data_IF_402358658865
#
_entry.id   IF_402358658865
#
_cell.length_a   1.000
_cell.length_b   1.000
_cell.length_c   1.000
_cell.angle_alpha   90.00
_cell.angle_beta   90.00
_cell.angle_gamma   90.00
#
_symmetry.space_group_name_H-M   'P 1'
#
loop_
_entity.id
_entity.type
_entity.pdbx_description
1 polymer ?
#
# COMPACT_ATOMS: atom_id res chain seq x y z
N UNK A 1 -1.31 -3.28 -5.45
CA UNK A 1 -1.56 -1.55 -6.18
C UNK A 1 -0.35 -1.26 -6.97
N UNK A 2 0.31 -1.11 -6.83
CA UNK A 2 1.90 -1.11 -7.18
C UNK A 2 2.49 -1.80 -8.46
N UNK A 3 2.39 -2.91 -8.44
CA UNK A 3 3.12 -3.79 -9.56
C UNK A 3 1.77 -3.77 -10.85
N UNK A 4 0.42 -3.35 -10.43
CA UNK A 4 -0.27 -3.49 -11.59
C UNK A 4 -0.17 -2.17 -11.88
N UNK A 5 -0.55 -1.50 -11.23
CA UNK A 5 -0.50 0.22 -11.64
C UNK A 5 1.45 0.75 -12.71
N UNK A 6 2.30 0.21 -11.90
CA UNK A 6 3.33 -0.15 -13.06
C UNK A 6 3.23 -0.79 -14.47
N UNK A 7 2.64 -1.93 -14.32
CA UNK A 7 2.73 -2.92 -15.81
C UNK A 7 1.75 -1.79 -16.46
N UNK A 8 0.43 -1.21 -16.13
CA UNK A 8 0.01 -1.00 -16.27
C UNK A 8 -0.29 0.90 -17.54
N UNK A 9 1.11 1.03 -16.89
CA UNK A 9 1.35 2.35 -17.24
C UNK A 9 2.72 1.87 -17.94
N UNK A 10 3.64 1.26 -18.09
CA UNK A 10 4.86 0.81 -18.43
C UNK A 10 4.88 1.00 -19.76
N UNK A 11 5.77 2.27 -20.28
CA UNK A 11 6.01 2.63 -21.83
C UNK A 11 7.03 1.71 -22.46
N UNK A 12 7.95 1.26 -21.63
CA UNK A 12 9.11 0.56 -22.06
C UNK A 12 9.05 -0.78 -22.34
N UNK A 13 7.50 -1.56 -21.83
CA UNK A 13 7.09 -3.01 -22.37
C UNK A 13 5.59 -2.80 -22.41
N UNK A 14 5.48 -2.06 -23.65
CA UNK A 14 4.27 -2.27 -23.96
C UNK A 14 3.10 -3.68 -23.66
N UNK A 15 3.84 -5.32 -23.84
CA UNK A 15 3.11 -6.00 -23.12
C UNK A 15 2.63 -6.58 -21.95
N UNK A 16 3.46 -6.02 -21.05
CA UNK A 16 2.85 -5.47 -19.57
C UNK A 16 1.53 -4.50 -19.39
N UNK A 17 1.42 -3.93 -20.21
CA UNK A 17 0.11 -3.47 -19.87
C UNK A 17 -1.05 -4.45 -20.82
N UNK A 18 -0.76 -5.28 -21.60
CA UNK A 18 -1.68 -5.96 -21.74
C UNK A 18 -1.96 -7.20 -20.76
N UNK A 19 -0.95 -7.84 -19.92
CA UNK A 19 -0.80 -8.46 -19.12
C UNK A 19 -1.89 -8.02 -17.81
N UNK A 20 -1.89 -6.38 -17.60
CA UNK A 20 -2.39 -5.72 -16.01
C UNK A 20 -4.37 -5.54 -17.44
N UNK A 21 -4.17 -5.78 -18.14
CA UNK A 21 -5.65 -5.51 -18.57
C UNK A 21 -6.20 -6.95 -18.64
N UNK A 22 -5.54 -8.00 -18.26
CA UNK A 22 -6.14 -9.35 -18.30
C UNK A 22 -6.81 -9.64 -17.09
N UNK A 23 -6.39 -9.23 -15.94
CA UNK A 23 -6.56 -8.93 -14.57
C UNK A 23 -7.43 -8.14 -13.90
N UNK A 24 -8.08 -8.60 -12.83
CA UNK A 24 -8.99 -7.07 -11.95
C UNK A 24 -8.45 -7.39 -10.72
N UNK A 25 -8.78 -5.95 -9.93
CA UNK A 25 -8.44 -6.42 -8.56
C UNK A 25 -9.54 -6.33 -7.75
N UNK A 26 -9.66 -7.69 -6.71
CA UNK A 26 -10.68 -7.91 -6.01
C UNK A 26 -10.34 -7.46 -4.68
N UNK A 27 -11.33 -6.90 -3.73
CA UNK A 27 -11.37 -6.41 -2.36
C UNK A 27 -12.28 -7.23 -1.35
N UNK A 28 -11.49 -8.65 -1.37
CA UNK A 28 -12.40 -9.36 -0.40
C UNK A 28 -12.73 -8.64 1.12
N UNK A 29 -14.19 -9.65 1.85
CA UNK A 29 -14.13 -9.37 2.96
C UNK A 29 -15.46 -7.94 3.12
N UNK A 30 -16.19 -7.36 2.01
CA UNK A 30 -16.19 -6.30 1.76
C UNK A 30 -18.01 -6.69 3.00
N UNK A 31 -18.23 -7.67 2.71
CA UNK A 31 -19.70 -7.76 3.27
C UNK A 31 -19.57 -8.77 4.87
N UNK A 32 -18.02 -8.54 5.50
CA UNK A 32 -17.68 -8.78 6.70
C UNK A 32 -16.58 -7.51 7.06
N UNK A 33 -15.49 -8.25 7.89
CA UNK A 33 -14.63 -7.53 7.94
C UNK A 33 -13.58 -5.87 7.27
N UNK A 34 -13.70 -6.37 6.16
CA UNK A 34 -13.40 -5.57 4.48
C UNK A 34 -11.87 -6.19 4.32
N UNK A 35 -11.26 -5.62 3.79
CA UNK A 35 -9.89 -6.13 2.87
C UNK A 35 -9.18 -5.72 3.85
N UNK A 36 -8.05 -6.44 4.35
CA UNK A 36 -6.47 -6.53 4.81
C UNK A 36 -6.12 -5.36 3.96
N UNK A 37 -5.01 -4.06 4.70
CA UNK A 37 -4.75 -2.90 3.64
C UNK A 37 -3.24 -3.33 4.54
N UNK A 38 -2.29 -3.14 3.55
CA UNK A 38 -0.74 -2.42 4.51
C UNK A 38 -0.80 -1.41 4.13
N UNK A 39 0.40 -0.44 5.03
CA UNK A 39 0.61 0.47 5.26
C UNK A 39 1.68 0.77 5.20
N UNK A 40 2.22 1.74 4.68
CA UNK A 40 4.17 2.12 4.89
C UNK A 40 3.91 3.42 5.39
N UNK A 41 4.83 3.07 6.00
CA UNK A 41 5.35 3.89 7.64
C UNK A 41 6.83 3.89 7.51
N UNK A 42 7.08 5.59 8.47
CA UNK A 42 8.64 6.23 8.68
C UNK A 42 8.25 5.73 10.16
N UNK A 43 9.94 5.94 10.59
CA UNK A 43 9.94 6.31 12.28
C UNK A 43 11.58 6.83 11.83
N UNK A 44 11.41 7.56 13.50
CA UNK A 44 12.84 8.49 14.01
C UNK A 44 13.54 7.62 14.83
N UNK A 45 14.85 6.84 14.47
CA UNK A 45 15.55 6.14 15.25
C UNK A 45 15.84 6.63 16.72
N UNK A 46 15.64 6.50 17.66
CA UNK A 46 16.27 6.87 18.70
C UNK A 46 17.78 7.46 18.79
N UNK A 47 18.27 6.91 18.50
CA UNK A 47 19.90 7.54 17.68
C UNK A 47 19.72 8.81 16.93
N UNK A 48 19.17 9.40 16.23
CA UNK A 48 18.50 10.13 14.68
C UNK A 48 20.11 10.88 15.98
N UNK A 49 20.70 11.69 14.67
CA UNK A 49 21.76 12.51 14.38
C UNK A 49 21.14 14.25 14.63
N UNK A 50 20.19 13.63 13.05
CA UNK A 50 19.34 14.89 13.30
C UNK A 50 17.97 15.14 13.27
N UNK A 51 17.57 14.59 14.51
CA UNK A 51 15.99 14.36 14.80
C UNK A 51 14.99 15.85 14.30
N UNK A 52 15.60 16.49 14.40
CA UNK A 52 15.08 18.00 13.92
C UNK A 52 14.29 17.96 12.49
N UNK A 53 15.16 17.31 11.46
CA UNK A 53 15.72 17.72 10.12
C UNK A 53 14.60 16.20 9.82
N UNK A 54 14.64 15.34 11.08
CA UNK A 54 13.75 14.00 10.47
C UNK A 54 12.55 14.77 10.70
N UNK A 55 11.89 15.00 11.52
CA UNK A 55 10.71 15.46 12.32
C UNK A 55 10.10 16.39 10.71
N UNK A 56 10.62 17.48 10.62
CA UNK A 56 10.34 18.03 9.41
C UNK A 56 9.99 17.33 8.05
N UNK A 57 10.95 16.37 8.07
CA UNK A 57 10.65 15.09 6.84
C UNK A 57 9.18 14.39 6.92
N UNK A 58 9.38 13.77 7.99
CA UNK A 58 7.45 13.56 8.35
C UNK A 58 6.46 14.18 8.34
N UNK A 59 6.89 15.29 8.48
CA UNK A 59 6.04 16.52 8.59
C UNK A 59 5.29 16.66 7.10
N UNK A 60 6.80 16.51 6.22
CA UNK A 60 6.50 16.96 5.05
C UNK A 60 5.83 15.89 4.08
N UNK A 61 6.23 14.37 4.60
CA UNK A 61 5.59 13.41 3.92
C UNK A 61 4.04 13.35 4.06
N UNK A 62 3.75 13.80 5.45
CA UNK A 62 2.61 13.56 5.34
C UNK A 62 1.64 15.02 5.46
N UNK A 63 2.57 16.15 4.16
CA UNK A 63 1.39 17.26 3.45
C UNK A 63 0.78 16.64 2.09
N UNK A 64 -0.10 17.39 1.36
CA UNK A 64 -0.96 17.04 0.34
C UNK A 64 0.20 16.54 -0.28
N UNK A 65 0.85 17.48 -0.78
CA UNK A 65 2.40 17.27 -1.96
C UNK A 65 2.60 16.04 -2.26
N UNK A 66 3.24 15.73 -0.58
CA UNK A 66 4.01 14.15 -0.72
C UNK A 66 2.96 13.30 -0.86
N UNK A 67 2.00 13.56 -0.64
CA UNK A 67 0.37 12.07 -0.48
C UNK A 67 0.69 12.15 -1.63
N UNK A 68 0.16 13.17 -2.57
CA UNK A 68 -0.05 13.11 -4.01
C UNK A 68 1.41 12.62 -4.92
N UNK A 69 1.75 12.71 -4.80
CA UNK A 69 3.40 12.08 -5.25
C UNK A 69 3.31 10.72 -4.94
N UNK A 70 2.81 10.29 -3.79
CA UNK A 70 3.07 8.57 -3.58
C UNK A 70 1.20 8.38 -4.59
N UNK A 71 0.68 8.83 -4.41
CA UNK A 71 -0.62 8.51 -5.19
C UNK A 71 -0.30 8.04 -6.64
N UNK A 72 0.48 9.74 -6.90
CA UNK A 72 1.12 9.28 -8.81
C UNK A 72 1.56 8.12 -9.08
N UNK A 73 3.09 8.53 -8.05
CA UNK A 73 4.56 7.59 -8.83
C UNK A 73 4.08 5.49 -7.60
N UNK A 74 3.30 6.04 -6.98
CA UNK A 74 3.24 4.24 -6.83
C UNK A 74 2.22 3.76 -6.54
N UNK A 75 0.81 4.27 -7.20
CA UNK A 75 0.06 3.82 -7.18
C UNK A 75 -1.29 3.42 -5.85
N UNK A 76 -0.57 4.10 -4.78
CA UNK A 76 -0.79 3.89 -2.98
C UNK A 76 -1.91 4.78 -2.65
N UNK A 77 -2.75 4.64 -2.01
CA UNK A 77 -4.08 5.30 -1.43
C UNK A 77 -3.32 6.11 -0.70
N UNK A 78 -3.69 7.45 -0.72
CA UNK A 78 -3.36 8.38 0.18
C UNK A 78 -4.01 7.99 1.39
N UNK A 79 -3.07 8.34 2.95
CA UNK A 79 -3.48 8.42 3.80
C UNK A 79 -4.46 9.80 4.57
N UNK A 80 -4.03 10.61 3.60
CA UNK A 80 -4.29 11.87 4.30
C UNK A 80 -6.00 12.12 3.21
N UNK A 81 -6.76 12.52 4.48
CA UNK A 81 -7.87 12.69 3.47
C UNK A 81 -8.32 13.65 2.88
N UNK A 82 -9.02 14.00 1.43
CA UNK A 82 -8.88 14.91 0.47
C UNK A 82 -7.96 14.66 -0.63
N UNK A 83 -6.72 13.90 -0.58
CA UNK A 83 -5.74 13.75 -1.78
C UNK A 83 -6.37 13.41 -2.58
N UNK A 84 -6.31 13.28 -3.93
CA UNK A 84 -7.02 12.80 -5.00
C UNK A 84 -6.49 11.25 -5.30
N UNK A 85 -6.84 10.18 -5.25
CA UNK A 85 -6.17 8.68 -5.87
C UNK A 85 -5.55 9.15 -7.26
N UNK A 86 -4.94 8.37 -7.36
CA UNK A 86 -4.46 8.61 -8.92
C UNK A 86 -5.81 7.55 -9.71
N UNK A 87 -5.63 8.39 -10.99
CA UNK A 87 -7.28 7.66 -12.03
C UNK A 87 -7.50 5.91 -12.00
N UNK A 88 -6.03 5.22 -12.09
CA UNK A 88 -6.12 4.00 -12.39
C UNK A 88 -6.60 3.60 -11.37
N UNK A 89 -5.87 3.98 -9.56
CA UNK A 89 -6.21 3.02 -8.82
C UNK A 89 -7.90 3.69 -7.82
N UNK A 90 -8.75 4.56 -8.58
CA UNK A 90 -9.68 5.10 -8.16
C UNK A 90 -10.56 4.21 -9.38
N UNK A 91 -10.28 3.61 -10.75
CA UNK A 91 -11.14 2.89 -11.55
C UNK A 91 -11.18 1.58 -10.44
N UNK A 92 -10.47 0.87 -10.20
CA UNK A 92 -10.33 -0.94 -8.99
C UNK A 92 -11.76 -0.07 -8.09
N UNK A 93 -12.23 0.55 -8.49
CA UNK A 93 -13.50 1.17 -6.70
C UNK A 93 -13.03 1.49 -5.88
N UNK A 94 -13.93 1.53 -4.93
CA UNK A 94 -14.20 1.82 -3.58
C UNK A 94 -14.11 0.78 -2.85
N UNK A 95 -13.38 0.51 -1.46
CA UNK A 95 -13.43 -0.69 -1.10
C UNK A 95 -13.73 -0.20 0.22
N UNK A 96 -14.24 -1.16 1.43
CA UNK A 96 -14.18 -1.21 2.83
C UNK A 96 -12.50 -1.84 3.01
N UNK A 97 -12.00 -1.43 3.91
CA UNK A 97 -10.60 -1.24 4.66
C UNK A 97 -10.64 -2.56 6.05
N UNK A 98 -9.96 -2.84 6.41
CA UNK A 98 -10.23 -4.14 7.57
C UNK A 98 -9.79 -2.85 8.76
N UNK A 99 -10.21 -2.67 9.48
CA UNK A 99 -10.23 -2.15 10.81
C UNK A 99 -9.04 -2.46 12.05
N UNK A 100 -8.95 -3.63 11.63
CA UNK A 100 -7.97 -4.64 12.99
C UNK A 100 -6.87 -3.53 12.97
N UNK A 101 -6.31 -3.46 14.11
CA UNK A 101 -5.32 -2.85 14.82
C UNK A 101 -4.21 -3.56 14.55
N UNK A 102 -3.04 -3.17 13.76
CA UNK A 102 -1.86 -3.40 13.38
C UNK A 102 -0.79 -3.91 14.59
N UNK A 103 -1.17 -3.74 15.53
CA UNK A 103 -0.37 -4.66 17.16
C UNK A 103 -1.06 -6.11 17.00
N UNK A 104 -2.14 -6.11 17.17
CA UNK A 104 -3.26 -7.73 16.82
C UNK A 104 -2.96 -8.56 15.95
N UNK A 105 -2.65 -8.05 14.53
CA UNK A 105 -2.14 -8.84 13.40
C UNK A 105 -0.21 -8.80 13.58
N UNK A 106 0.19 -8.01 14.62
CA UNK A 106 1.69 -8.42 14.91
C UNK A 106 1.70 -9.45 15.88
N UNK A 107 1.02 -9.79 16.68
CA UNK A 107 1.03 -10.86 16.95
C UNK A 107 0.75 -12.49 16.64
N UNK A 108 0.08 -12.45 15.46
CA UNK A 108 0.19 -13.82 14.74
C UNK A 108 1.19 -14.00 13.51
N UNK A 109 2.17 -12.79 13.67
CA UNK A 109 2.87 -13.30 12.29
C UNK A 109 4.31 -14.57 12.34
N UNK A 110 4.49 -14.90 13.94
CA UNK A 110 4.84 -16.28 13.68
C UNK A 110 3.80 -17.20 13.32
N UNK A 111 3.19 -17.12 13.46
CA UNK A 111 2.18 -18.09 13.06
C UNK A 111 1.85 -17.95 12.08
N UNK A 112 1.71 -17.39 11.21
CA UNK A 112 1.78 -16.94 9.74
C UNK A 112 2.81 -17.50 9.22
N UNK A 113 4.19 -16.78 9.62
CA UNK A 113 5.37 -17.77 9.11
C UNK A 113 5.29 -19.23 9.06
N UNK A 114 4.71 -19.71 10.31
CA UNK A 114 4.90 -21.46 10.05
C UNK A 114 4.07 -22.05 9.02
N UNK A 115 2.97 -20.91 8.61
CA UNK A 115 1.78 -21.57 7.33
C UNK A 115 2.33 -21.51 6.94
N UNK A 116 2.89 -20.32 5.87
CA UNK A 116 3.80 -20.42 4.66
C UNK A 116 4.77 -21.24 4.69
N UNK A 117 5.53 -21.75 5.52
CA UNK A 117 6.72 -23.03 5.32
C UNK A 117 5.91 -24.33 5.49
N UNK A 118 4.62 -24.20 6.08
CA UNK A 118 3.93 -25.96 6.05
C UNK A 118 3.09 -26.07 4.48
N UNK A 119 2.84 -24.80 3.86
CA UNK A 119 2.01 -24.97 2.59
C UNK A 119 3.24 -24.49 1.34
N UNK A 120 4.71 -24.47 2.12
CA UNK A 120 5.47 -24.03 0.68
C UNK A 120 5.03 -23.01 -0.28
N UNK A 121 4.51 -22.10 0.17
CA UNK A 121 4.16 -20.89 -0.31
C UNK A 121 4.88 -20.12 -1.41
N UNK A 122 6.09 -20.29 -0.63
CA UNK A 122 6.84 -19.21 -1.85
C UNK A 122 8.23 -20.61 -2.70
N UNK A 123 7.37 -22.35 -2.66
CA UNK A 123 7.34 -23.06 -3.11
C UNK A 123 8.82 -23.05 -4.38
#
# INVERSE_FOLDING_TARGET
TYYMGAMATNEKKPEQKTWAAAVNVLFPGQMSQGTHVNISGAAITEHAKNKANAIKLLEFLSENFAQKMYAEQNFEYPVKAGVPWHPLVASWGKFKADSTNLNEIAKHRSTAAKIMDRVDFDG
#
